data_IF_882182696361
#
_entry.id   IF_882182696361
#
_cell.length_a   1.000
_cell.length_b   1.000
_cell.length_c   1.000
_cell.angle_alpha   90.00
_cell.angle_beta   90.00
_cell.angle_gamma   90.00
#
_symmetry.space_group_name_H-M   'P 1'
#
loop_
_entity.id
_entity.type
_entity.pdbx_description
1 polymer ?
#
# COMPACT_ATOMS: atom_id res chain seq x y z
N UNK A 1 12.92 17.34 0.82
CA UNK A 1 13.34 17.57 -0.58
C UNK A 1 12.36 18.39 -1.26
N UNK A 2 12.25 19.21 -2.52
CA UNK A 2 11.39 19.70 -3.25
C UNK A 2 10.70 18.66 -4.44
N UNK A 3 9.55 18.46 -4.27
CA UNK A 3 9.25 17.48 -5.23
C UNK A 3 8.44 17.87 -6.24
N UNK A 4 8.17 17.22 -7.32
CA UNK A 4 7.23 18.03 -8.28
C UNK A 4 5.47 17.31 -7.80
N UNK A 5 4.52 18.26 -7.94
CA UNK A 5 3.41 18.00 -7.25
C UNK A 5 2.85 16.88 -8.83
N UNK A 6 2.20 15.92 -7.49
CA UNK A 6 1.62 15.14 -8.32
C UNK A 6 0.62 14.06 -7.77
N UNK A 7 -0.35 14.04 -8.72
CA UNK A 7 -1.78 13.36 -8.16
C UNK A 7 -1.82 12.14 -7.63
N UNK A 8 -0.80 11.09 -7.73
CA UNK A 8 -1.06 10.08 -6.93
C UNK A 8 -0.12 10.37 -5.68
N UNK A 9 0.76 10.76 -5.19
CA UNK A 9 1.14 11.48 -3.61
C UNK A 9 -0.09 12.22 -3.00
N UNK A 10 -0.89 13.28 -3.74
CA UNK A 10 -1.79 13.62 -3.10
C UNK A 10 -2.83 12.56 -2.45
N UNK A 11 -3.39 11.56 -3.61
CA UNK A 11 -3.96 10.94 -3.24
C UNK A 11 -4.02 10.21 -2.05
N UNK A 12 -2.50 9.18 -1.58
CA UNK A 12 -1.60 8.56 -0.91
C UNK A 12 -2.02 9.60 0.33
N UNK A 13 -1.55 10.54 0.46
CA UNK A 13 -1.52 11.50 1.69
C UNK A 13 -3.15 11.55 1.52
N UNK A 14 -4.34 12.08 1.12
CA UNK A 14 -5.60 12.19 1.34
C UNK A 14 -5.89 10.56 1.98
N UNK A 15 -5.92 9.70 1.23
CA UNK A 15 -6.00 8.37 1.91
C UNK A 15 -5.52 7.77 3.15
N UNK A 16 -4.05 7.92 3.12
CA UNK A 16 -3.62 7.94 4.52
C UNK A 16 -4.27 8.49 5.66
N UNK A 17 -4.55 10.02 5.51
CA UNK A 17 -5.25 10.54 6.60
C UNK A 17 -6.37 9.99 7.18
N UNK A 18 -6.93 9.44 6.81
CA UNK A 18 -8.32 8.76 7.26
C UNK A 18 -8.49 7.34 7.98
N UNK A 19 -9.41 7.58 9.71
CA UNK A 19 -9.22 6.73 10.14
C UNK A 19 -8.90 5.28 10.11
N UNK A 20 -7.65 5.00 10.65
CA UNK A 20 -7.83 3.66 10.62
C UNK A 20 -7.06 2.83 9.48
N UNK A 21 -6.67 3.77 8.66
CA UNK A 21 -5.90 3.84 7.40
C UNK A 21 -4.62 3.67 7.63
N UNK A 22 -3.60 4.76 8.60
CA UNK A 22 -2.53 4.23 9.60
C UNK A 22 -2.04 2.58 9.65
N UNK A 23 -3.39 2.63 10.54
CA UNK A 23 -3.36 1.08 11.85
C UNK A 23 -2.78 -0.09 10.43
N UNK A 24 -4.38 0.04 9.36
CA UNK A 24 -4.18 -0.72 8.41
C UNK A 24 -3.13 -1.15 7.85
N UNK A 25 -2.50 0.17 7.17
CA UNK A 25 -0.63 0.26 6.83
C UNK A 25 -0.06 -0.65 7.55
N UNK A 26 -0.05 0.04 8.54
CA UNK A 26 1.04 -0.98 9.73
C UNK A 26 0.87 -2.29 9.60
N UNK A 27 -0.87 -2.58 9.78
CA UNK A 27 -0.84 -4.30 9.88
C UNK A 27 0.01 -5.17 8.30
N UNK A 28 -1.03 -4.37 7.64
CA UNK A 28 -0.05 -5.37 6.48
C UNK A 28 1.36 -5.18 6.36
N UNK A 29 1.79 -3.62 6.53
CA UNK A 29 3.59 -3.88 6.14
C UNK A 29 3.90 -4.84 7.13
N UNK A 30 3.84 -4.95 8.78
CA UNK A 30 4.38 -5.71 9.49
C UNK A 30 4.30 -7.05 9.14
N UNK A 31 2.87 -7.56 9.28
CA UNK A 31 2.37 -9.11 9.33
C UNK A 31 2.66 -9.72 7.83
N UNK A 32 2.67 -8.93 6.75
CA UNK A 32 3.29 -9.61 5.48
C UNK A 32 4.12 -8.97 4.86
N UNK A 33 4.72 -7.74 5.41
CA UNK A 33 5.76 -6.99 3.95
C UNK A 33 5.61 -6.33 3.06
N UNK A 34 4.35 -5.98 3.14
CA UNK A 34 3.61 -5.70 2.16
C UNK A 34 4.13 -3.95 1.88
N UNK A 35 4.02 -3.80 0.41
CA UNK A 35 4.66 -2.33 0.16
C UNK A 35 3.50 -1.74 0.01
N UNK A 36 3.15 -0.58 0.98
CA UNK A 36 1.78 0.62 1.00
C UNK A 36 1.96 1.64 0.00
N UNK A 37 2.76 1.76 -0.50
CA UNK A 37 2.93 2.79 -1.88
C UNK A 37 2.55 1.78 -3.30
N UNK A 38 2.97 0.87 -2.91
CA UNK A 38 2.31 -0.48 -4.36
C UNK A 38 0.81 -0.25 -4.09
N UNK A 39 0.33 -0.62 -2.87
CA UNK A 39 -1.04 -0.71 -2.02
C UNK A 39 -2.01 0.45 -2.62
N UNK A 40 -1.53 1.72 -2.53
CA UNK A 40 -1.90 2.66 -2.48
C UNK A 40 -2.20 2.96 -4.32
N UNK A 41 -0.76 2.73 -4.90
CA UNK A 41 -0.91 3.17 -6.44
C UNK A 41 -1.69 1.94 -7.65
N UNK A 42 -2.44 0.62 -6.43
CA UNK A 42 -3.63 0.00 -7.25
C UNK A 42 -4.33 0.55 -7.36
N UNK A 43 -4.87 1.11 -6.10
CA UNK A 43 -6.05 1.99 -5.87
C UNK A 43 -6.19 3.13 -6.66
N UNK A 44 -5.07 4.22 -6.39
CA UNK A 44 -4.86 4.77 -7.62
C UNK A 44 -5.41 5.32 -8.87
N UNK A 45 -4.56 3.91 -9.27
CA UNK A 45 -4.79 3.36 -10.95
C UNK A 45 -5.95 2.75 -11.20
N UNK A 46 -7.14 2.57 -10.39
CA UNK A 46 -8.52 1.87 -10.27
C UNK A 46 -9.11 3.30 -10.24
N UNK A 47 -9.00 3.97 -9.62
CA UNK A 47 -9.67 5.21 -9.11
C UNK A 47 -9.44 5.80 -10.68
N UNK A 48 -8.28 6.11 -10.97
CA UNK A 48 -8.06 6.65 -12.51
C UNK A 48 -9.11 6.36 -13.69
N UNK A 49 -8.66 4.93 -14.21
CA UNK A 49 -8.91 4.34 -14.84
C UNK A 49 -10.25 3.55 -14.86
N UNK A 50 -10.86 3.00 -13.91
CA UNK A 50 -12.19 2.60 -13.68
C UNK A 50 -11.80 1.20 -14.04
N UNK A 51 -10.71 0.81 -14.55
CA UNK A 51 -10.60 -0.67 -15.03
C UNK A 51 -9.55 -1.42 -13.83
N UNK A 52 -9.08 -2.77 -14.13
CA UNK A 52 -8.27 -3.44 -13.53
C UNK A 52 -7.16 -2.92 -14.33
N UNK A 53 -5.79 -3.24 -13.81
CA UNK A 53 -4.35 -3.19 -14.36
C UNK A 53 -4.09 -4.21 -15.44
N UNK A 54 -4.49 -5.79 -14.42
CA UNK A 54 -4.43 -6.89 -15.08
C UNK A 54 -2.68 -7.52 -14.74
N UNK A 55 -2.91 -8.47 -14.34
CA UNK A 55 -1.21 -9.20 -13.57
C UNK A 55 -0.14 -8.63 -13.79
N UNK A 56 -0.12 -8.46 -16.12
CA UNK A 56 0.97 -7.94 -16.07
C UNK A 56 1.54 -6.46 -15.89
N UNK A 57 0.35 -5.86 -15.17
CA UNK A 57 1.08 -4.13 -15.10
C UNK A 57 1.73 -3.99 -13.78
N UNK A 58 0.58 -5.06 -12.98
CA UNK A 58 0.42 -5.30 -11.99
C UNK A 58 2.21 -5.87 -10.93
N UNK A 59 2.67 -6.98 -11.91
CA UNK A 59 3.87 -7.40 -12.14
C UNK A 59 4.77 -6.11 -12.05
N UNK A 60 4.55 -5.68 -13.42
CA UNK A 60 5.53 -4.79 -13.78
C UNK A 60 5.74 -3.39 -13.04
N UNK A 61 4.69 -2.67 -11.93
CA UNK A 61 4.77 -2.00 -10.78
C UNK A 61 5.82 -2.25 -9.61
N UNK A 62 5.23 -3.60 -9.42
CA UNK A 62 6.00 -4.49 -8.45
C UNK A 62 7.66 -4.62 -8.45
N UNK A 63 8.37 -5.05 -9.76
CA UNK A 63 9.13 -4.64 -10.00
C UNK A 63 10.31 -4.02 -10.65
N UNK A 64 9.17 -2.60 -10.72
CA UNK A 64 10.06 -1.45 -10.90
C UNK A 64 10.39 -1.00 -9.21
N UNK A 65 9.83 -1.15 -8.13
CA UNK A 65 10.35 -0.60 -6.94
C UNK A 65 11.00 -1.58 -6.18
N UNK A 66 10.69 -2.82 -5.87
CA UNK A 66 11.45 -3.84 -5.13
C UNK A 66 12.75 -3.32 -4.97
N UNK A 67 13.39 -3.22 -5.62
CA UNK A 67 15.09 -2.97 -5.31
C UNK A 67 14.84 -1.66 -4.54
N UNK A 68 14.33 -0.98 -5.15
CA UNK A 68 14.36 0.75 -4.11
C UNK A 68 13.51 0.06 -2.70
N UNK A 69 12.98 -0.49 -2.88
CA UNK A 69 11.76 -0.77 -1.34
C UNK A 69 12.71 -1.71 0.00
N UNK A 70 13.29 -2.89 -0.69
CA UNK A 70 14.46 -3.57 0.04
C UNK A 70 15.19 -2.63 0.41
N UNK A 71 16.41 -2.25 -0.35
CA UNK A 71 17.57 -1.50 -0.48
C UNK A 71 17.58 -0.03 0.24
N UNK A 72 16.62 0.54 0.50
CA UNK A 72 16.51 2.25 0.93
C UNK A 72 15.04 2.46 2.01
N UNK A 73 13.78 2.06 1.77
CA UNK A 73 12.93 2.30 2.21
C UNK A 73 12.41 1.75 3.52
N UNK A 74 12.67 0.06 3.36
CA UNK A 74 12.44 -1.03 4.37
C UNK A 74 13.71 -0.65 5.57
N UNK A 75 15.20 -0.97 5.01
CA UNK A 75 16.13 -0.25 6.16
C UNK A 75 15.81 0.86 7.16
N UNK A 76 15.65 1.97 6.43
CA UNK A 76 15.40 3.33 6.98
C UNK A 76 13.95 2.73 7.61
N UNK A 77 12.95 2.37 7.74
CA UNK A 77 11.91 2.14 8.36
C UNK A 77 11.85 1.44 9.46
N UNK A 78 12.96 0.14 9.50
CA UNK A 78 14.02 -0.43 10.14
C UNK A 78 14.49 0.21 11.53
N UNK A 79 15.72 0.97 10.94
CA UNK A 79 16.22 1.47 11.80
C UNK A 79 15.48 2.55 12.87
N UNK A 80 14.72 3.26 11.73
CA UNK A 80 13.23 4.40 12.69
C UNK A 80 12.95 3.67 13.56
N UNK A 81 11.80 2.39 13.60
CA UNK A 81 11.47 1.62 14.46
C UNK A 81 12.28 1.30 15.15
N UNK A 82 13.38 0.61 14.93
CA UNK A 82 14.35 0.04 16.40
C UNK A 82 14.83 1.09 17.06
N UNK A 83 14.68 2.45 17.08
CA UNK A 83 14.75 4.05 18.14
C UNK A 83 13.83 3.99 18.36
N UNK A 84 12.31 3.83 18.15
CA UNK A 84 11.05 3.73 19.09
C UNK A 84 11.47 3.29 20.76
N UNK A 85 11.46 4.07 21.09
CA UNK A 85 11.60 4.32 23.10
C UNK A 85 13.02 4.16 23.30
N UNK A 86 13.65 4.36 22.74
CA UNK A 86 15.02 4.95 22.77
C UNK A 86 16.20 3.45 22.57
N UNK A 87 17.24 3.15 22.69
CA UNK A 87 18.30 2.48 22.25
C UNK A 87 19.48 2.17 23.56
N UNK A 88 19.33 1.28 24.42
CA UNK A 88 20.42 1.05 25.34
C UNK A 88 20.75 2.38 25.70
N UNK A 89 21.99 2.38 26.22
CA UNK A 89 23.06 3.68 27.18
C UNK A 89 22.61 4.83 26.28
N UNK A 90 21.77 4.74 25.00
CA UNK A 90 22.13 6.14 24.10
C UNK A 90 20.95 7.41 25.06
N UNK A 91 21.83 8.48 25.12
CA UNK A 91 20.61 9.84 25.42
C UNK A 91 19.53 9.94 24.43
N UNK A 92 17.88 9.68 25.21
CA UNK A 92 16.97 9.57 25.25
C UNK A 92 16.18 10.44 23.41
N UNK A 93 16.78 11.71 24.54
CA UNK A 93 17.14 13.07 23.00
C UNK A 93 17.52 13.18 21.76
N UNK A 94 18.69 12.35 21.98
CA UNK A 94 19.24 12.32 20.53
C UNK A 94 18.87 11.02 19.93
N UNK A 95 18.51 9.55 20.83
CA UNK A 95 17.80 8.91 19.46
C UNK A 95 16.40 9.05 19.13
N UNK A 96 15.76 9.89 19.97
CA UNK A 96 14.72 10.65 19.10
C UNK A 96 14.80 11.49 17.88
N UNK A 97 15.75 12.37 18.57
CA UNK A 97 16.33 13.12 16.80
C UNK A 97 16.76 12.78 15.90
N UNK A 98 17.08 11.62 16.01
CA UNK A 98 17.64 10.62 14.94
C UNK A 98 16.18 10.12 14.17
N UNK A 99 15.55 9.26 15.11
CA UNK A 99 14.23 8.97 14.64
C UNK A 99 13.63 9.97 14.12
N UNK A 100 13.35 11.26 13.97
CA UNK A 100 12.67 12.17 13.32
C UNK A 100 13.28 12.27 12.29
N UNK A 101 14.81 12.38 11.76
CA UNK A 101 15.47 12.61 10.92
C UNK A 101 15.10 11.18 9.82
N UNK A 102 14.89 10.04 10.52
CA UNK A 102 14.83 8.96 9.56
C UNK A 102 13.25 8.85 9.32
N UNK A 103 12.01 9.67 10.04
CA UNK A 103 11.26 9.36 9.04
C UNK A 103 10.91 9.96 7.88
N UNK A 104 11.88 11.67 8.45
CA UNK A 104 11.79 12.58 6.84
C UNK A 104 12.37 12.14 6.02
N UNK A 105 13.25 11.47 6.14
CA UNK A 105 14.12 10.27 5.07
C UNK A 105 13.48 9.65 4.63
N UNK A 106 12.53 8.74 5.45
CA UNK A 106 11.36 7.79 4.64
C UNK A 106 10.73 8.10 3.64
N UNK A 107 9.90 9.04 4.10
CA UNK A 107 8.58 9.58 3.67
C UNK A 107 9.14 10.54 2.14
N UNK A 108 10.74 10.80 2.49
CA UNK A 108 11.58 11.40 0.82
C UNK A 108 11.33 9.93 0.15
N UNK A 109 11.88 8.92 0.72
CA UNK A 109 12.27 8.33 -0.15
C UNK A 109 10.84 7.34 -0.51
N UNK A 110 9.61 7.39 0.10
CA UNK A 110 8.27 7.21 -0.46
C UNK A 110 7.62 7.61 -1.50
N UNK A 111 8.27 9.31 -1.45
CA UNK A 111 7.75 9.92 -2.42
C UNK A 111 8.55 10.00 -3.46
N UNK A 112 9.35 9.61 -3.18
CA UNK A 112 10.51 9.19 -5.34
C UNK A 112 9.84 8.23 -5.41
N UNK A 113 10.04 6.75 -4.81
CA UNK A 113 9.03 5.83 -5.09
C UNK A 113 7.60 5.75 -6.07
N UNK A 114 6.85 6.25 -5.45
CA UNK A 114 5.42 7.12 -5.87
C UNK A 114 5.48 7.56 -7.37
N UNK A 115 6.87 8.81 -7.70
CA UNK A 115 6.94 8.99 -8.79
C UNK A 115 7.45 8.18 -9.67
N UNK A 116 8.77 7.55 -8.94
CA UNK A 116 9.11 6.50 -10.21
C UNK A 116 8.36 5.57 -10.37
N UNK A 117 6.51 5.34 -9.81
CA UNK A 117 5.64 4.23 -10.16
C UNK A 117 4.60 4.53 -11.78
N UNK A 118 4.92 6.28 -10.98
CA UNK A 118 3.96 7.04 -12.11
C UNK A 118 4.23 7.33 -13.39
N UNK A 119 5.82 7.52 -13.73
CA UNK A 119 6.23 7.24 -14.58
C UNK A 119 6.58 6.13 -15.15
N UNK A 120 6.79 5.32 -14.50
CA UNK A 120 7.10 3.76 -15.62
C UNK A 120 5.85 3.42 -15.75
N UNK A 121 4.79 3.49 -15.14
CA UNK A 121 3.28 2.74 -15.29
C UNK A 121 1.86 3.93 -15.65
N UNK A 122 2.25 4.86 -16.68
CA UNK A 122 1.34 5.88 -16.60
C UNK A 122 -0.21 5.53 -16.76
N UNK A 123 -1.23 6.16 -15.43
CA UNK A 123 -2.16 6.13 -15.60
C UNK A 123 -3.08 7.41 -16.17
N UNK A 124 -3.70 6.62 -17.06
CA UNK A 124 -4.88 7.86 -17.65
C UNK A 124 -6.85 8.01 -16.79
N UNK A 125 -6.74 8.88 -16.42
CA UNK A 125 -8.06 9.12 -16.29
C UNK A 125 -8.87 8.96 -16.92
N UNK A 126 -10.04 8.20 -17.10
CA UNK A 126 -11.47 7.89 -17.58
C UNK A 126 -12.76 8.49 -16.60
N UNK A 127 -13.89 9.49 -16.85
CA UNK A 127 -14.66 10.00 -16.24
C UNK A 127 -15.46 9.01 -15.97
N UNK A 128 -15.52 7.84 -17.14
CA UNK A 128 -17.31 6.85 -16.84
C UNK A 128 -17.64 6.42 -15.79
N UNK A 129 -16.71 5.82 -14.95
CA UNK A 129 -16.40 4.89 -14.31
C UNK A 129 -17.53 4.99 -13.26
N UNK A 130 -18.69 4.77 -12.49
CA UNK A 130 -18.51 4.77 -11.43
C UNK A 130 -17.72 4.21 -10.24
N UNK A 131 -17.98 4.51 -8.76
CA UNK A 131 -17.78 3.98 -7.68
C UNK A 131 -17.46 2.22 -7.72
N UNK A 132 -18.53 1.80 -8.26
CA UNK A 132 -18.57 0.50 -7.59
C UNK A 132 -17.47 -0.11 -8.66
N UNK A 133 -17.37 0.23 -9.71
CA UNK A 133 -16.65 0.23 -11.12
C UNK A 133 -15.20 0.00 -10.06
N UNK A 134 -14.85 0.98 -9.86
CA UNK A 134 -13.44 1.59 -9.32
C UNK A 134 -13.54 0.51 -8.80
N UNK A 135 -14.23 0.08 -7.41
CA UNK A 135 -13.86 -1.07 -6.09
C UNK A 135 -13.40 -2.05 -6.80
N UNK A 136 -14.32 -2.54 -7.96
CA UNK A 136 -14.10 -3.85 -8.04
C UNK A 136 -12.63 -3.83 -9.02
N UNK A 137 -12.08 -2.99 -9.69
CA UNK A 137 -10.81 -2.63 -9.98
C UNK A 137 -9.64 -2.80 -9.49
N UNK A 138 -10.00 -1.65 -8.16
CA UNK A 138 -8.77 -2.14 -7.36
C UNK A 138 -8.78 -2.66 -6.37
N UNK A 139 -9.93 -3.69 -6.07
CA UNK A 139 -10.16 -5.29 -5.57
C UNK A 139 -9.07 -5.81 -6.50
N UNK A 140 -9.47 -6.16 -7.43
CA UNK A 140 -8.64 -7.01 -8.70
C UNK A 140 -7.38 -7.07 -8.52
N UNK A 141 -6.79 -5.48 -8.65
CA UNK A 141 -5.46 -5.42 -8.74
C UNK A 141 -4.78 -5.73 -7.38
N UNK A 142 -5.77 -5.16 -6.31
CA UNK A 142 -4.64 -5.87 -5.00
C UNK A 142 -4.59 -7.22 -4.63
N UNK A 143 -5.93 -8.04 -5.51
CA UNK A 143 -5.63 -9.55 -5.31
C UNK A 143 -4.78 -10.11 -6.59
N UNK A 144 -4.50 -9.57 -7.25
CA UNK A 144 -3.32 -9.96 -8.32
C UNK A 144 -2.00 -9.73 -7.89
N UNK A 145 -1.77 -8.33 -6.72
CA UNK A 145 -0.49 -8.52 -6.37
C UNK A 145 -0.51 -9.04 -5.21
N UNK A 146 -1.08 -10.09 -4.63
CA UNK A 146 -1.22 -10.59 -3.11
C UNK A 146 -0.41 -11.79 -3.77
N UNK A 147 -1.36 -12.16 -4.81
CA UNK A 147 -1.32 -13.16 -5.27
C UNK A 147 0.09 -14.09 -6.09
N UNK A 148 1.05 -12.55 -5.88
CA UNK A 148 2.77 -12.39 -6.48
C UNK A 148 3.62 -12.27 -5.39
N UNK A 149 2.90 -11.68 -4.11
CA UNK A 149 3.51 -11.20 -3.50
C UNK A 149 3.53 -12.24 -1.72
N UNK A 150 2.82 -13.05 -1.95
CA UNK A 150 2.59 -13.78 -0.91
C UNK A 150 2.91 -15.62 -0.93
N UNK A 151 3.82 -16.12 -1.35
CA UNK A 151 4.36 -17.31 -1.36
C UNK A 151 3.07 -17.90 -1.19
N UNK A 152 2.62 -19.23 -1.95
CA UNK A 152 1.67 -20.27 -1.17
C UNK A 152 2.21 -21.45 -0.05
N UNK A 153 3.65 -21.01 -0.16
CA UNK A 153 3.92 -21.90 1.22
C UNK A 153 3.86 -20.93 2.63
N UNK A 154 3.23 -20.39 2.50
CA UNK A 154 2.94 -19.28 3.51
C UNK A 154 1.18 -18.83 3.50
N UNK A 155 0.89 -19.12 2.87
CA UNK A 155 -0.30 -19.34 2.85
C UNK A 155 -1.14 -20.31 3.77
N UNK A 156 -1.95 -19.89 5.07
CA UNK A 156 -2.89 -20.69 6.07
C UNK A 156 -3.35 -22.18 5.37
N UNK A 157 -3.81 -23.08 6.05
CA UNK A 157 -4.25 -24.41 5.52
C UNK A 157 -5.29 -24.42 4.92
N UNK A 158 -5.56 -24.88 4.15
CA UNK A 158 -7.21 -24.60 3.77
C UNK A 158 -7.50 -23.38 2.62
N UNK A 159 -6.26 -22.69 2.35
CA UNK A 159 -5.66 -21.26 1.13
C UNK A 159 -6.66 -20.28 0.91
N UNK A 160 -7.44 -20.12 2.49
CA UNK A 160 -7.88 -19.05 2.85
C UNK A 160 -7.31 -17.68 3.44
N UNK A 161 -7.67 -16.69 2.65
CA UNK A 161 -6.77 -15.80 3.29
C UNK A 161 -6.84 -15.29 4.43
N UNK A 162 -6.05 -14.99 5.78
CA UNK A 162 -6.06 -14.29 6.88
C UNK A 162 -6.99 -13.82 7.22
N UNK A 163 -8.08 -13.35 8.04
CA UNK A 163 -8.84 -12.66 8.32
C UNK A 163 -8.41 -11.22 8.79
N UNK A 164 -7.15 -11.42 9.71
CA UNK A 164 -6.66 -9.74 10.13
C UNK A 164 -5.89 -9.28 8.50
N UNK A 165 -5.30 -9.66 7.55
CA UNK A 165 -5.32 -9.03 6.41
C UNK A 165 -6.41 -8.64 5.70
N UNK A 166 -7.86 -9.53 5.67
CA UNK A 166 -8.75 -9.23 4.80
C UNK A 166 -9.27 -7.98 5.63
N UNK A 167 -9.36 -7.81 6.97
CA UNK A 167 -9.89 -6.35 7.66
C UNK A 167 -9.14 -5.59 6.96
N UNK A 168 -7.85 -5.55 7.30
CA UNK A 168 -6.80 -4.57 7.56
C UNK A 168 -6.89 -3.53 5.54
N UNK A 169 -7.21 -4.85 4.49
CA UNK A 169 -7.04 -4.42 3.57
C UNK A 169 -8.22 -3.93 2.98
N UNK A 170 -9.56 -4.22 3.79
CA UNK A 170 -10.84 -3.49 3.79
C UNK A 170 -11.23 -2.35 4.13
N UNK A 171 -10.12 -1.93 5.26
CA UNK A 171 -10.12 -0.84 5.93
C UNK A 171 -9.04 0.60 5.06
N UNK A 172 -8.37 -0.46 4.65
CA UNK A 172 -7.44 0.24 3.40
C UNK A 172 -8.30 1.23 2.26
N UNK A 173 -9.33 0.27 1.72
CA UNK A 173 -9.94 0.13 0.42
C UNK A 173 -11.17 1.36 0.66
N UNK A 174 -11.93 0.93 2.18
CA UNK A 174 -12.24 1.74 2.53
C UNK A 174 -12.09 3.16 2.96
N UNK A 175 -11.10 3.64 3.20
CA UNK A 175 -10.29 4.64 3.06
C UNK A 175 -10.11 5.19 1.71
N UNK A 176 -10.37 4.39 0.48
CA UNK A 176 -10.40 5.17 -0.93
C UNK A 176 -11.48 5.42 -1.37
N UNK A 177 -12.86 4.52 -0.68
CA UNK A 177 -14.75 4.39 -1.10
C UNK A 177 -15.04 4.89 -0.16
N UNK A 178 -15.28 5.84 0.72
CA UNK A 178 -16.01 6.48 1.98
C UNK A 178 -17.16 6.70 1.72
N UNK A 179 -17.52 6.57 0.55
CA UNK A 179 -18.98 6.52 0.17
C UNK A 179 -19.83 5.48 -0.38
N UNK A 180 -18.87 3.94 -0.52
CA UNK A 180 -19.54 2.76 -0.49
C UNK A 180 -19.20 2.06 1.27
N UNK A 181 -20.35 1.21 1.27
CA UNK A 181 -20.91 0.09 2.78
C UNK A 181 -19.63 -0.35 3.08
N UNK A 182 -19.19 -0.66 4.33
CA UNK A 182 -18.21 -1.22 4.70
C UNK A 182 -18.32 -2.90 4.34
N UNK A 183 -19.01 -3.05 5.03
CA UNK A 183 -19.53 -4.24 4.93
C UNK A 183 -19.33 -4.66 3.29
N UNK A 184 -20.10 -3.88 2.30
CA UNK A 184 -19.74 -4.56 0.71
C UNK A 184 -18.17 -4.78 0.43
N UNK A 185 -17.71 -3.33 0.64
CA UNK A 185 -16.27 -3.32 0.82
C UNK A 185 -15.49 -4.81 1.11
N UNK A 186 -15.66 -5.52 2.44
CA UNK A 186 -15.36 -6.61 3.13
C UNK A 186 -15.44 -7.62 2.76
N UNK A 187 -16.59 -7.79 1.82
CA UNK A 187 -17.52 -8.77 0.87
C UNK A 187 -16.57 -9.03 0.20
N UNK A 188 -16.69 -8.22 -1.03
CA UNK A 188 -15.85 -7.84 -2.68
C UNK A 188 -13.91 -8.23 -2.15
N UNK A 189 -13.46 -7.50 -0.88
CA UNK A 189 -11.95 -7.61 -0.47
C UNK A 189 -11.98 -9.54 -0.14
N UNK A 190 -12.77 -10.06 0.47
CA UNK A 190 -12.83 -11.54 1.27
C UNK A 190 -12.89 -12.07 -0.35
N UNK A 191 -13.74 -11.95 -1.29
CA UNK A 191 -14.22 -12.68 -2.49
C UNK A 191 -13.03 -12.51 -3.45
N UNK A 192 -11.92 -11.52 -3.41
CA UNK A 192 -11.55 -11.48 -4.17
C UNK A 192 -9.91 -12.18 -4.00
N UNK A 193 -9.86 -12.10 -2.83
CA UNK A 193 -8.72 -13.36 -1.94
C UNK A 193 -8.71 -14.17 -2.16
N UNK A 194 -10.06 -14.98 -2.30
CA UNK A 194 -10.24 -16.46 -1.88
C UNK A 194 -10.38 -16.86 -3.30
N UNK A 195 -10.14 -16.29 -4.41
CA UNK A 195 -9.97 -16.75 -5.73
C UNK A 195 -8.84 -17.08 -6.32
N UNK A 196 -7.84 -17.75 -5.98
CA UNK A 196 -6.36 -18.26 -6.54
C UNK A 196 -6.61 -19.04 -7.08
N UNK A 197 -6.48 -18.89 -8.51
CA UNK A 197 -6.90 -19.68 -10.15
C UNK A 197 -5.33 -19.96 -10.48
#
# INVERSE_FOLDING_TARGET
MDFPVHSFWDFSLSVHSRTGVPEACLAVQRGYGLDINLLFFYCWAAVQEGRPLGRERVTQAANTVTGWQEEVVRPIWKARWRLKGGFGSFPPEQTEALRKTLIAAELDAEHMEQLRLAEALPVSARREADDSTRLAAAVANLADYLHTSIPDAEAPPGGAPPEDLIQALSTLVAGVFPGLESGRIRDDVAQALKKRS
#
